data_IF_012587850911
#
_entry.id   IF_012587850911
#
_cell.length_a   1.000
_cell.length_b   1.000
_cell.length_c   1.000
_cell.angle_alpha   90.00
_cell.angle_beta   90.00
_cell.angle_gamma   90.00
#
_symmetry.space_group_name_H-M   'P 1'
#
loop_
_entity.id
_entity.type
_entity.pdbx_description
1 polymer ?
#
# COMPACT_ATOMS: atom_id res chain seq x y z
N UNK A 1 -15.83 -23.34 -4.50
CA UNK A 1 -16.57 -22.66 -3.28
C UNK A 1 -15.58 -22.24 -1.99
N UNK A 2 -14.57 -23.31 -1.78
CA UNK A 2 -13.81 -22.88 -0.91
C UNK A 2 -12.67 -21.53 -0.33
N UNK A 3 -12.48 -21.54 -1.73
CA UNK A 3 -11.56 -20.36 -1.64
C UNK A 3 -12.54 -19.16 -1.51
N UNK A 4 -14.09 -18.82 -1.90
CA UNK A 4 -14.59 -18.02 -2.01
C UNK A 4 -15.00 -17.49 -0.65
N UNK A 5 -15.17 -18.89 0.04
CA UNK A 5 -15.83 -19.07 1.72
C UNK A 5 -14.95 -17.84 2.17
N UNK A 6 -13.61 -18.96 2.25
CA UNK A 6 -12.50 -17.80 2.63
C UNK A 6 -12.12 -16.64 2.33
N UNK A 7 -12.32 -16.16 1.31
CA UNK A 7 -11.83 -14.71 1.14
C UNK A 7 -13.35 -13.90 1.76
N UNK A 8 -14.80 -14.44 1.74
CA UNK A 8 -15.53 -13.83 2.52
C UNK A 8 -15.14 -13.12 3.88
N UNK A 9 -14.98 -14.67 4.49
CA UNK A 9 -14.39 -14.84 5.83
C UNK A 9 -13.26 -14.04 6.23
N UNK A 10 -12.26 -13.43 5.15
CA UNK A 10 -11.25 -12.57 5.61
C UNK A 10 -11.54 -11.05 5.31
N UNK A 11 -12.57 -11.07 4.61
CA UNK A 11 -13.12 -9.78 4.24
C UNK A 11 -13.94 -9.53 5.51
N UNK A 12 -14.67 -10.65 6.55
CA UNK A 12 -15.13 -10.40 7.49
C UNK A 12 -14.39 -10.17 8.80
N UNK A 13 -13.18 -10.46 8.49
CA UNK A 13 -12.04 -10.74 9.61
C UNK A 13 -11.11 -9.02 9.30
N UNK A 14 -11.27 -8.52 8.11
CA UNK A 14 -10.58 -7.09 7.58
C UNK A 14 -11.39 -6.28 8.22
N UNK A 15 -13.23 -5.86 8.66
CA UNK A 15 -13.88 -5.75 8.73
C UNK A 15 -13.55 -5.51 10.27
N UNK A 16 -13.62 -6.28 11.29
CA UNK A 16 -13.34 -7.18 12.20
C UNK A 16 -12.46 -6.01 12.84
N UNK A 17 -10.97 -5.96 11.86
CA UNK A 17 -9.70 -4.96 12.66
C UNK A 17 -10.29 -3.99 12.36
N UNK A 18 -10.80 -3.39 11.39
CA UNK A 18 -11.30 -1.99 11.06
C UNK A 18 -12.15 -1.53 12.24
N UNK A 19 -13.18 -2.23 12.70
CA UNK A 19 -14.27 -2.20 14.07
C UNK A 19 -13.39 -2.02 15.34
N UNK A 20 -12.58 -3.00 15.40
CA UNK A 20 -11.16 -3.11 16.58
C UNK A 20 -10.52 -1.13 16.53
N UNK A 21 -9.96 -1.64 15.36
CA UNK A 21 -9.22 -0.53 15.54
C UNK A 21 -9.56 1.15 15.44
N UNK A 22 -10.64 1.30 15.35
CA UNK A 22 -12.07 2.68 15.78
C UNK A 22 -12.42 2.39 17.11
N UNK A 23 -12.47 1.36 17.53
CA UNK A 23 -13.06 1.05 19.15
C UNK A 23 -11.84 1.65 20.03
N UNK A 24 -10.67 0.95 19.78
CA UNK A 24 -9.64 1.50 20.95
C UNK A 24 -8.74 2.63 20.13
N UNK A 25 -9.19 3.42 19.19
CA UNK A 25 -9.00 4.59 18.57
C UNK A 25 -10.04 5.50 19.85
N UNK A 26 -9.33 6.79 20.67
CA UNK A 26 -9.94 7.64 21.08
C UNK A 26 -11.00 8.23 20.57
N UNK A 27 -12.63 8.57 20.80
CA UNK A 27 -13.63 9.34 20.07
C UNK A 27 -13.60 10.33 20.39
N UNK A 28 -12.73 11.39 21.26
CA UNK A 28 -12.63 12.50 21.55
C UNK A 28 -11.78 13.53 20.86
N UNK A 29 -12.98 14.26 20.06
CA UNK A 29 -12.52 15.18 18.88
C UNK A 29 -11.12 15.25 18.89
N UNK A 30 -9.53 14.95 18.54
CA UNK A 30 -8.86 15.86 18.24
C UNK A 30 -8.83 16.66 17.97
N UNK A 31 -8.93 17.93 18.05
CA UNK A 31 -8.87 19.44 17.78
C UNK A 31 -8.02 19.48 16.78
N UNK A 32 -7.41 19.33 15.56
CA UNK A 32 -6.43 20.15 14.81
C UNK A 32 -5.39 21.28 15.26
N UNK A 33 -6.52 22.09 16.15
CA UNK A 33 -5.77 23.21 16.72
C UNK A 33 -5.27 23.09 18.21
N UNK A 34 -5.16 22.01 18.50
CA UNK A 34 -4.71 21.87 19.39
C UNK A 34 -3.51 20.86 19.87
N UNK A 35 -2.04 20.97 19.55
CA UNK A 35 -0.95 19.69 19.35
C UNK A 35 -0.74 19.46 20.77
N UNK A 36 -1.57 19.96 21.96
CA UNK A 36 -0.87 19.49 23.13
C UNK A 36 -1.76 18.39 23.44
N UNK A 37 -2.92 18.30 22.75
CA UNK A 37 -3.89 17.02 22.70
C UNK A 37 -2.99 15.87 21.88
N UNK A 38 -2.63 15.85 21.21
CA UNK A 38 -1.78 14.58 20.19
C UNK A 38 -0.34 14.63 21.32
N UNK A 39 0.13 15.30 21.36
CA UNK A 39 1.22 14.83 22.24
C UNK A 39 1.01 14.33 23.50
N UNK A 40 -0.24 14.68 24.28
CA UNK A 40 -0.63 13.83 25.85
C UNK A 40 -0.97 12.44 25.58
N UNK A 41 -1.70 12.25 23.76
CA UNK A 41 -2.40 11.13 23.45
C UNK A 41 -1.25 10.38 23.31
N UNK A 42 -0.07 10.58 22.64
CA UNK A 42 0.95 9.39 22.35
C UNK A 42 1.54 8.99 23.61
N UNK A 43 1.80 10.04 24.61
CA UNK A 43 2.59 9.92 25.89
C UNK A 43 1.71 9.03 26.57
N UNK A 44 0.18 8.90 27.03
CA UNK A 44 -0.51 8.71 27.51
C UNK A 44 -1.15 7.14 27.39
N UNK A 45 -1.18 6.87 26.08
CA UNK A 45 -1.73 5.65 25.50
C UNK A 45 -1.27 5.30 24.57
N UNK A 46 -0.07 5.31 24.29
CA UNK A 46 0.71 4.19 23.38
C UNK A 46 0.59 3.24 22.20
N UNK A 47 0.14 2.08 23.48
CA UNK A 47 -0.38 0.68 23.39
C UNK A 47 -1.52 0.86 22.61
N UNK A 48 -2.60 1.78 23.27
CA UNK A 48 -3.79 1.80 22.38
C UNK A 48 -3.88 1.81 20.68
N UNK A 49 -2.86 3.38 20.60
CA UNK A 49 -2.26 3.63 19.71
C UNK A 49 -1.83 2.84 18.54
N UNK A 50 -0.56 2.43 19.20
CA UNK A 50 0.16 1.35 18.17
C UNK A 50 -0.26 -0.39 18.11
N UNK A 51 -1.46 -0.60 18.43
CA UNK A 51 -2.50 -1.89 18.55
C UNK A 51 -3.64 -1.14 17.35
N UNK A 52 -4.37 -0.36 17.75
CA UNK A 52 -4.94 0.42 16.85
C UNK A 52 -4.42 0.64 15.27
N UNK A 53 -3.10 0.67 15.15
CA UNK A 53 -2.44 1.17 14.07
C UNK A 53 -2.10 -0.41 12.83
N UNK A 54 -1.89 -1.28 14.13
CA UNK A 54 -1.73 -2.45 13.29
C UNK A 54 -2.90 -3.13 13.06
N UNK A 55 -4.10 -3.23 14.24
CA UNK A 55 -4.97 -3.68 13.21
C UNK A 55 -5.62 -2.90 12.11
N UNK A 56 -5.21 -1.55 12.16
CA UNK A 56 -6.01 -0.80 10.50
C UNK A 56 -5.01 -1.10 9.30
N UNK A 57 -3.68 -1.29 9.91
CA UNK A 57 -2.73 -2.23 9.07
C UNK A 57 -3.21 -3.44 8.43
N UNK A 58 -3.17 -4.33 9.36
CA UNK A 58 -3.80 -5.38 8.93
C UNK A 58 -4.76 -5.42 7.97
N UNK A 59 -6.37 -4.68 8.33
CA UNK A 59 -7.36 -5.36 7.95
C UNK A 59 -7.14 -4.05 6.36
N UNK A 60 -6.36 -3.13 6.44
CA UNK A 60 -5.83 -2.45 5.11
C UNK A 60 -4.94 -3.52 4.20
N UNK A 61 -4.38 -4.38 4.59
CA UNK A 61 -3.29 -5.12 3.50
C UNK A 61 -4.31 -6.49 3.07
N UNK A 62 -5.07 -6.67 3.76
CA UNK A 62 -6.14 -7.88 3.73
C UNK A 62 -7.43 -7.57 2.42
N UNK A 63 -7.75 -6.17 2.91
CA UNK A 63 -9.11 -5.91 2.16
C UNK A 63 -8.06 -5.09 0.55
N UNK A 64 -6.53 -5.04 0.62
CA UNK A 64 -5.69 -4.33 -0.69
C UNK A 64 -5.51 -5.25 -1.33
N UNK A 65 -5.34 -6.81 -0.66
CA UNK A 65 -5.18 -8.02 -1.31
C UNK A 65 -6.18 -8.45 -1.87
N UNK A 66 -7.27 -8.72 -1.28
CA UNK A 66 -8.57 -9.39 -1.51
C UNK A 66 -8.86 -8.31 -3.14
N UNK A 67 -9.30 -6.51 -3.00
CA UNK A 67 -9.28 -6.39 -3.97
C UNK A 67 -8.35 -6.84 -5.56
N UNK A 68 -6.99 -6.72 -5.20
CA UNK A 68 -6.39 -6.69 -6.27
C UNK A 68 -6.27 -8.08 -6.96
N UNK A 69 -6.30 -9.12 -5.73
CA UNK A 69 -6.43 -10.47 -6.58
C UNK A 69 -8.18 -10.72 -7.22
N UNK A 70 -9.15 -10.09 -6.98
CA UNK A 70 -10.63 -10.36 -7.21
C UNK A 70 -10.61 -9.76 -8.56
N UNK A 71 -9.70 -8.03 -8.37
CA UNK A 71 -9.94 -7.74 -9.36
C UNK A 71 -8.96 -7.94 -11.07
N UNK A 72 -8.62 -8.47 -10.46
CA UNK A 72 -7.40 -8.93 -11.50
C UNK A 72 -8.05 -10.71 -11.85
N UNK A 73 -8.71 -11.23 -11.11
CA UNK A 73 -9.15 -12.25 -11.91
C UNK A 73 -10.62 -12.02 -12.54
N UNK A 74 -11.58 -11.05 -12.30
CA UNK A 74 -12.50 -10.33 -12.99
C UNK A 74 -12.04 -9.85 -14.25
N UNK A 75 -10.83 -9.25 -14.73
CA UNK A 75 -10.91 -8.49 -15.88
C UNK A 75 -10.13 -9.78 -16.26
N UNK A 76 -9.61 -10.50 -16.23
CA UNK A 76 -8.99 -11.82 -16.52
C UNK A 76 -10.67 -12.98 -17.44
N UNK A 77 -10.97 -12.80 -16.29
CA UNK A 77 -12.34 -14.21 -16.80
C UNK A 77 -13.23 -13.24 -17.48
N UNK A 78 -13.58 -11.73 -17.74
CA UNK A 78 -14.46 -11.22 -18.09
C UNK A 78 -16.17 -11.44 -17.97
N UNK A 79 -16.93 -11.61 -18.58
CA UNK A 79 -18.27 -11.92 -18.34
C UNK A 79 -18.64 -13.42 -18.26
N UNK A 80 -17.89 -14.31 -17.64
CA UNK A 80 -17.76 -15.73 -17.05
C UNK A 80 -18.36 -15.66 -15.92
N UNK A 81 -19.59 -16.60 -15.63
CA UNK A 81 -19.95 -16.67 -14.32
C UNK A 81 -19.02 -16.54 -12.84
N UNK A 82 -17.74 -17.04 -13.30
CA UNK A 82 -16.86 -17.42 -12.10
C UNK A 82 -16.26 -15.74 -12.37
N UNK A 83 -16.22 -15.08 -13.58
CA UNK A 83 -15.08 -13.56 -13.07
C UNK A 83 -16.51 -12.53 -12.50
N UNK A 84 -18.14 -12.72 -13.02
CA UNK A 84 -19.08 -12.21 -12.21
C UNK A 84 -18.59 -12.29 -10.76
N UNK A 85 -18.58 -13.51 -10.58
CA UNK A 85 -18.54 -13.93 -8.04
C UNK A 85 -17.06 -13.35 -8.12
N UNK A 86 -15.88 -12.98 -8.96
CA UNK A 86 -14.94 -11.97 -8.86
C UNK A 86 -15.17 -11.19 -8.61
N UNK A 87 -16.51 -10.25 -9.60
CA UNK A 87 -16.06 -8.65 -9.53
C UNK A 87 -17.11 -8.18 -8.69
N UNK A 88 -18.50 -9.43 -7.82
CA UNK A 88 -19.35 -8.87 -6.65
C UNK A 88 -18.07 -8.99 -5.80
N UNK A 89 -17.34 -10.18 -5.48
CA UNK A 89 -16.37 -9.74 -4.12
C UNK A 89 -15.28 -9.21 -3.81
N UNK A 90 -14.92 -8.30 -5.04
CA UNK A 90 -14.19 -6.54 -5.66
C UNK A 90 -15.44 -5.68 -5.08
N UNK A 91 -15.94 -6.07 -5.26
CA UNK A 91 -17.11 -4.49 -5.04
C UNK A 91 -17.30 -4.93 -3.08
N UNK A 92 -17.41 -6.19 -2.72
CA UNK A 92 -18.03 -6.44 -1.15
C UNK A 92 -16.52 -5.56 -0.68
N UNK A 93 -15.61 -5.79 -1.46
CA UNK A 93 -14.16 -5.58 -0.38
C UNK A 93 -13.90 -4.49 -0.63
N UNK A 94 -14.49 -3.60 -1.38
CA UNK A 94 -14.07 -1.88 -2.13
C UNK A 94 -15.28 -1.07 -1.21
N UNK A 95 -16.70 -2.22 -0.52
CA UNK A 95 -17.32 -1.50 0.28
C UNK A 95 -16.49 -1.44 1.68
N UNK A 96 -16.23 -2.28 2.05
CA UNK A 96 -15.66 -2.80 3.11
C UNK A 96 -14.13 -1.68 3.95
N UNK A 97 -13.61 -1.42 2.43
CA UNK A 97 -12.32 -0.81 2.69
C UNK A 97 -13.15 0.89 2.43
N UNK A 98 -13.71 1.18 1.83
CA UNK A 98 -14.95 2.17 1.70
C UNK A 98 -15.45 2.88 3.24
N UNK A 99 -16.16 1.67 3.98
CA UNK A 99 -16.32 1.89 5.34
C UNK A 99 -15.13 2.47 5.99
N UNK A 100 -14.30 1.15 6.15
CA UNK A 100 -12.97 1.39 7.08
C UNK A 100 -12.47 3.18 6.77
N UNK A 101 -12.24 3.13 5.58
CA UNK A 101 -11.76 4.98 5.42
C UNK A 101 -12.79 5.91 5.91
N UNK A 102 -13.91 6.10 5.76
CA UNK A 102 -14.83 6.86 5.96
C UNK A 102 -15.62 6.62 6.88
N UNK A 103 -15.61 5.46 7.56
CA UNK A 103 -15.97 5.95 9.52
C UNK A 103 -14.80 6.19 10.18
N UNK A 104 -13.84 6.36 9.59
CA UNK A 104 -12.57 6.36 10.57
C UNK A 104 -11.42 7.94 9.91
N UNK A 105 -12.18 8.68 10.03
CA UNK A 105 -11.50 9.34 9.18
C UNK A 105 -9.82 9.93 9.83
N UNK A 106 -9.98 9.79 11.25
CA UNK A 106 -8.68 10.45 11.91
C UNK A 106 -7.26 9.17 11.69
N UNK A 107 -7.43 7.87 12.22
CA UNK A 107 -7.03 6.88 12.23
C UNK A 107 -6.41 6.72 10.53
N UNK A 108 -7.35 7.05 9.35
CA UNK A 108 -6.85 6.75 8.01
C UNK A 108 -6.22 7.98 7.62
N UNK A 109 -6.29 9.40 8.11
CA UNK A 109 -5.58 10.40 8.09
C UNK A 109 -4.00 10.26 8.43
N UNK A 110 -3.81 9.58 9.38
CA UNK A 110 -2.82 9.32 10.07
C UNK A 110 -1.77 8.38 10.03
N UNK A 111 -2.38 6.87 9.75
CA UNK A 111 -1.80 5.94 9.57
C UNK A 111 -1.85 5.81 7.82
N UNK A 112 -2.95 6.35 7.10
CA UNK A 112 -2.84 6.22 5.82
C UNK A 112 -1.96 7.29 5.17
N UNK A 113 -1.88 8.53 5.57
CA UNK A 113 -1.33 9.92 5.56
C UNK A 113 0.59 9.22 6.02
N UNK A 114 0.66 8.83 7.03
CA UNK A 114 2.43 8.05 7.40
C UNK A 114 2.85 7.09 6.22
N UNK A 115 1.82 6.10 5.33
CA UNK A 115 2.16 5.23 4.90
C UNK A 115 1.97 5.43 3.28
N UNK A 116 1.41 6.70 3.27
CA UNK A 116 1.77 7.49 1.80
C UNK A 116 2.86 8.20 1.62
N UNK A 117 3.38 8.86 2.79
CA UNK A 117 4.78 9.48 2.61
C UNK A 117 5.32 8.48 2.36
N UNK A 118 5.38 7.09 3.40
CA UNK A 118 6.66 6.48 3.09
C UNK A 118 6.72 5.51 2.10
N UNK A 119 6.14 5.79 1.20
CA UNK A 119 5.47 5.34 0.02
C UNK A 119 6.30 6.26 -1.06
N UNK A 120 5.93 7.50 -1.18
CA UNK A 120 6.41 8.43 -1.52
C UNK A 120 8.06 8.75 -1.37
N UNK A 121 8.46 8.56 -0.56
CA UNK A 121 9.98 8.64 0.12
C UNK A 121 10.64 6.96 -0.55
N UNK A 122 9.69 6.24 -0.52
CA UNK A 122 10.61 4.83 -1.52
C UNK A 122 10.55 4.99 -3.24
N UNK A 123 9.62 5.54 -3.33
CA UNK A 123 9.48 5.68 -4.87
C UNK A 123 10.48 6.56 -5.60
N UNK A 124 10.65 7.75 -4.47
CA UNK A 124 11.63 8.76 -5.40
C UNK A 124 13.26 8.19 -4.53
N UNK A 125 12.89 7.17 -3.82
CA UNK A 125 14.28 6.29 -3.59
C UNK A 125 14.92 5.41 -4.64
N UNK A 126 14.08 4.60 -5.09
CA UNK A 126 13.67 3.68 -6.56
C UNK A 126 14.10 4.66 -7.53
N UNK A 127 13.64 5.56 -7.69
CA UNK A 127 13.85 6.78 -9.17
C UNK A 127 15.23 7.09 -8.96
N UNK A 128 15.99 7.50 -7.78
CA UNK A 128 17.21 7.71 -7.85
C UNK A 128 18.45 6.40 -7.96
N UNK A 129 18.34 5.33 -7.38
CA UNK A 129 18.89 4.58 -7.57
C UNK A 129 18.49 3.65 -9.03
N UNK A 130 17.44 4.50 -9.62
CA UNK A 130 17.78 3.81 -11.13
C UNK A 130 18.36 4.87 -12.02
N UNK A 131 18.82 6.04 -11.62
CA UNK A 131 19.01 6.75 -12.53
C UNK A 131 20.68 6.24 -12.07
N UNK A 132 20.95 6.27 -11.10
CA UNK A 132 22.31 5.55 -10.90
C UNK A 132 23.00 4.46 -11.95
N UNK A 133 22.10 3.48 -11.85
CA UNK A 133 22.37 2.16 -12.10
C UNK A 133 22.81 2.68 -14.15
N UNK A 134 21.98 3.49 -14.79
CA UNK A 134 22.07 3.95 -15.75
C UNK A 134 22.85 4.78 -16.07
N UNK A 135 23.44 5.51 -15.29
CA UNK A 135 24.54 6.08 -15.36
C UNK A 135 25.60 5.01 -15.59
N UNK A 136 25.94 4.39 -14.77
CA UNK A 136 27.42 3.16 -14.64
C UNK A 136 26.98 2.28 -15.74
N UNK A 137 25.77 1.86 -16.35
CA UNK A 137 25.31 1.20 -17.38
C UNK A 137 26.48 1.62 -18.63
N UNK A 138 25.98 3.16 -18.75
CA UNK A 138 26.15 3.92 -20.17
C UNK A 138 27.98 4.07 -19.82
N UNK A 139 28.34 4.28 -18.28
CA UNK A 139 29.63 4.33 -18.61
C UNK A 139 30.79 2.98 -18.69
N UNK A 140 30.28 2.04 -18.66
CA UNK A 140 30.53 0.97 -18.58
C UNK A 140 30.66 0.66 -20.44
N UNK A 141 29.59 0.75 -20.92
CA UNK A 141 28.93 0.81 -22.00
C UNK A 141 29.89 1.14 -23.19
N UNK A 142 30.67 2.00 -22.32
CA UNK A 142 31.89 3.00 -23.40
C UNK A 142 33.46 2.19 -23.80
N UNK A 143 33.00 1.53 -24.63
CA UNK A 143 34.23 0.57 -24.91
C UNK A 143 35.60 1.65 -25.13
N UNK A 144 36.52 1.20 -24.72
CA UNK A 144 37.92 1.83 -24.69
C UNK A 144 37.98 1.64 -26.45
N UNK A 145 37.58 3.32 -27.07
CA UNK A 145 37.72 2.91 -28.48
C UNK A 145 39.66 2.52 -28.73
N UNK A 146 39.93 1.79 -29.87
CA UNK A 146 41.33 1.24 -30.09
C UNK A 146 41.30 2.11 -30.73
N UNK A 147 42.94 2.68 -30.24
CA UNK A 147 43.44 3.77 -30.88
C UNK A 147 43.73 3.58 -32.56
N UNK A 148 43.47 4.68 -32.71
CA UNK A 148 43.88 4.35 -34.14
C UNK A 148 45.31 4.29 -34.62
N UNK A 149 45.72 2.93 -34.57
CA UNK A 149 47.02 2.46 -34.93
C UNK A 149 47.53 3.17 -36.51
N UNK A 150 48.35 4.54 -36.14
CA UNK A 150 48.59 4.71 -37.22
C UNK A 150 50.01 4.44 -38.43
N UNK A 151 50.03 3.53 -39.27
CA UNK A 151 50.69 2.85 -40.02
C UNK A 151 51.02 0.97 -40.28
N UNK A 152 51.16 0.80 -41.34
CA UNK A 152 52.09 0.99 -42.39
C UNK A 152 51.83 0.34 -43.69
N UNK A 153 52.41 1.08 -44.48
CA UNK A 153 52.36 1.20 -46.24
C UNK A 153 52.32 0.09 -47.03
N UNK A 154 51.67 0.38 -48.05
CA UNK A 154 51.94 -0.84 -49.46
C UNK A 154 53.54 -1.72 -49.09
N UNK A 155 53.48 -2.75 -49.48
CA UNK A 155 54.30 -3.29 -50.67
C UNK A 155 53.33 -4.92 -50.88
#
# INVERSE_FOLDING_TARGET
MTAYIRDLLLGLLAWWCGNGAFRLFPSTPLHLDRQGDWIAFLLFKPVELALAAMLFVLGSIVLGGLIRAHAAEAIRRGFSGEGCLNAVLCVYAGFLAYIQYVKMPMPTAVFGGAALLCLLVRMLRRRALQTEIIELTKSTQQPSLPEAFPGKRRI
#
